data_IF_521258801226
#
_entry.id   IF_521258801226
#
_cell.length_a   1.000
_cell.length_b   1.000
_cell.length_c   1.000
_cell.angle_alpha   90.00
_cell.angle_beta   90.00
_cell.angle_gamma   90.00
#
_symmetry.space_group_name_H-M   'P 1'
#
loop_
_entity.id
_entity.type
_entity.pdbx_description
1 polymer ?
#
# COMPACT_ATOMS: atom_id res chain seq x y z
N UNK A 1 29.02 12.17 -23.51
CA UNK A 1 28.35 11.06 -24.07
C UNK A 1 27.42 10.60 -23.36
N UNK A 2 26.13 10.49 -23.23
CA UNK A 2 25.21 9.90 -22.42
C UNK A 2 25.09 8.91 -22.06
N UNK A 3 25.35 8.64 -20.61
CA UNK A 3 24.53 7.50 -19.83
C UNK A 3 23.32 7.86 -19.66
N UNK A 4 22.32 7.81 -20.39
CA UNK A 4 21.06 7.02 -20.10
C UNK A 4 20.97 6.00 -19.55
N UNK A 5 21.04 5.40 -18.13
CA UNK A 5 20.49 4.34 -17.75
C UNK A 5 19.21 4.50 -17.74
N UNK A 6 18.49 4.18 -19.25
CA UNK A 6 16.55 3.91 -19.33
C UNK A 6 16.79 2.31 -18.39
N UNK A 7 16.46 2.54 -17.15
CA UNK A 7 15.74 1.38 -16.11
C UNK A 7 14.46 1.03 -17.04
N UNK A 8 14.48 -0.07 -17.39
CA UNK A 8 13.32 -0.96 -18.13
C UNK A 8 11.90 -0.57 -17.16
N UNK A 9 11.48 0.71 -17.48
CA UNK A 9 10.09 0.97 -16.95
C UNK A 9 8.99 -0.31 -17.25
N UNK A 10 9.42 -1.49 -18.70
CA UNK A 10 8.47 -2.39 -18.57
C UNK A 10 8.62 -3.73 -17.56
N UNK A 11 9.55 -4.00 -17.09
CA UNK A 11 9.83 -4.38 -15.68
C UNK A 11 9.27 -3.87 -14.32
N UNK A 12 9.02 -2.66 -13.97
CA UNK A 12 8.76 -2.15 -12.94
C UNK A 12 6.88 -2.78 -13.07
N UNK A 13 6.16 -2.28 -14.39
CA UNK A 13 5.32 -2.12 -14.70
C UNK A 13 4.31 -4.24 -14.39
N UNK A 14 5.17 -5.11 -14.30
CA UNK A 14 4.87 -6.67 -14.04
C UNK A 14 4.88 -7.55 -12.98
N UNK A 15 5.01 -6.41 -11.59
CA UNK A 15 5.37 -7.00 -10.42
C UNK A 15 3.49 -5.88 -9.35
N UNK A 16 2.77 -6.51 -9.61
CA UNK A 16 1.13 -5.55 -9.33
C UNK A 16 0.91 -5.66 -7.69
N UNK A 17 2.03 -5.47 -7.08
CA UNK A 17 1.81 -5.46 -5.95
C UNK A 17 1.07 -3.65 -5.16
N UNK A 18 1.78 -2.65 -5.67
CA UNK A 18 1.71 -1.39 -5.23
C UNK A 18 0.67 -0.65 -6.13
N UNK A 19 -0.16 -1.78 -7.45
CA UNK A 19 -0.90 -0.90 -8.45
C UNK A 19 -0.80 0.24 -8.79
N UNK A 20 0.39 0.43 -9.79
CA UNK A 20 0.91 1.44 -10.20
C UNK A 20 -0.21 1.96 -11.08
N UNK A 21 -0.07 3.42 -10.90
CA UNK A 21 -0.78 4.06 -12.23
C UNK A 21 -0.29 4.47 -13.21
N UNK A 22 -0.81 4.06 -14.27
CA UNK A 22 0.13 3.98 -15.38
C UNK A 22 -0.28 5.33 -15.91
N UNK A 23 0.96 5.92 -17.03
CA UNK A 23 0.74 6.99 -17.68
C UNK A 23 -0.56 7.72 -18.36
N UNK A 24 -1.50 6.43 -18.90
CA UNK A 24 -2.46 6.88 -19.60
C UNK A 24 -3.73 7.29 -18.37
N UNK A 25 -3.54 6.70 -17.43
CA UNK A 25 -4.57 7.02 -16.75
C UNK A 25 -4.07 8.68 -15.62
N UNK A 26 -2.97 9.00 -15.88
CA UNK A 26 -3.18 10.33 -15.25
C UNK A 26 -4.12 11.35 -15.70
N UNK A 27 -4.45 11.64 -17.04
CA UNK A 27 -5.45 12.62 -17.36
C UNK A 27 -6.72 12.21 -16.34
N UNK A 28 -7.22 10.62 -16.36
CA UNK A 28 -8.36 10.41 -15.63
C UNK A 28 -8.24 10.68 -14.60
N UNK A 29 -7.20 11.34 -13.78
CA UNK A 29 -7.27 11.23 -12.69
C UNK A 29 -6.69 12.72 -11.89
N UNK A 30 -6.88 13.02 -12.96
CA UNK A 30 -5.65 14.92 -12.49
C UNK A 30 -4.54 14.68 -12.11
N UNK A 31 -3.47 13.74 -12.61
CA UNK A 31 -2.31 13.94 -12.12
C UNK A 31 -1.31 14.26 -13.22
N UNK A 32 -0.46 15.86 -12.70
CA UNK A 32 0.41 16.07 -13.30
C UNK A 32 1.57 15.45 -13.29
N UNK A 33 2.49 14.91 -14.29
CA UNK A 33 3.41 14.21 -14.45
C UNK A 33 4.81 15.13 -13.92
N UNK A 34 4.38 16.63 -13.88
CA UNK A 34 5.64 17.81 -13.36
C UNK A 34 5.60 17.46 -11.61
N UNK A 35 4.84 16.98 -11.17
CA UNK A 35 4.09 16.97 -9.71
C UNK A 35 4.43 15.84 -9.25
N UNK A 36 4.83 14.72 -9.83
CA UNK A 36 5.95 13.46 -9.59
C UNK A 36 7.33 13.67 -9.32
N UNK A 37 7.79 13.12 -7.99
CA UNK A 37 9.27 13.73 -7.84
C UNK A 37 9.88 12.55 -8.56
N UNK A 38 11.60 12.87 -9.15
CA UNK A 38 12.15 12.08 -9.68
C UNK A 38 12.50 10.79 -9.01
N UNK A 39 12.31 9.63 -9.47
CA UNK A 39 12.57 8.54 -8.86
C UNK A 39 11.18 8.33 -7.68
N UNK A 40 10.60 8.41 -7.78
CA UNK A 40 9.04 7.78 -7.10
C UNK A 40 7.74 7.34 -8.38
N UNK A 41 6.89 6.67 -8.06
CA UNK A 41 5.98 6.38 -8.96
C UNK A 41 4.81 6.13 -8.77
N UNK A 42 3.84 6.78 -9.03
CA UNK A 42 2.42 6.82 -8.12
C UNK A 42 1.58 5.58 -8.42
N UNK A 43 1.35 5.14 -7.46
CA UNK A 43 0.73 3.55 -6.89
C UNK A 43 -0.16 3.87 -6.43
N UNK A 44 -1.82 3.27 -6.31
CA UNK A 44 -3.14 2.99 -5.45
C UNK A 44 -2.42 1.96 -4.20
N UNK A 45 -1.85 1.67 -3.96
CA UNK A 45 -1.27 0.92 -2.76
C UNK A 45 0.44 1.50 -1.86
N UNK A 46 0.44 1.06 -0.68
CA UNK A 46 1.97 1.59 -0.38
C UNK A 46 2.26 0.89 0.79
N UNK A 47 3.54 1.06 1.34
CA UNK A 47 3.83 -0.41 2.61
C UNK A 47 3.36 0.64 3.58
N UNK A 48 3.14 -0.14 4.74
CA UNK A 48 2.41 0.53 6.08
C UNK A 48 3.49 1.50 6.12
N UNK A 49 4.53 1.92 6.24
CA UNK A 49 5.64 2.64 6.87
C UNK A 49 6.85 2.97 6.22
N UNK A 50 6.74 4.36 6.23
CA UNK A 50 8.01 4.89 5.14
C UNK A 50 8.52 6.02 5.86
N UNK A 51 9.21 6.00 7.03
CA UNK A 51 9.92 7.31 7.48
C UNK A 51 9.97 8.96 6.69
N UNK A 52 9.19 9.89 7.19
CA UNK A 52 9.21 10.80 6.88
C UNK A 52 10.38 11.63 7.03
N UNK A 53 10.57 13.00 6.06
CA UNK A 53 11.97 13.66 6.06
C UNK A 53 11.87 14.52 7.66
N UNK A 54 10.32 14.73 8.30
CA UNK A 54 10.14 15.11 9.45
C UNK A 54 10.27 14.29 10.80
N UNK A 55 10.14 12.97 10.49
CA UNK A 55 9.75 11.97 11.54
C UNK A 55 8.55 11.55 11.26
N UNK A 56 8.01 10.28 11.95
CA UNK A 56 6.56 9.99 11.49
C UNK A 56 5.87 9.01 10.11
N UNK A 57 5.19 8.33 9.58
CA UNK A 57 4.97 8.32 8.27
C UNK A 57 4.51 9.18 7.57
N UNK A 58 5.44 9.00 6.26
CA UNK A 58 5.51 9.29 5.01
C UNK A 58 3.91 9.56 4.20
N UNK A 59 3.65 8.41 4.57
CA UNK A 59 2.30 8.20 4.06
C UNK A 59 0.97 8.04 4.94
N UNK A 60 1.24 8.46 6.03
CA UNK A 60 0.30 8.93 7.15
C UNK A 60 -0.52 10.21 7.23
N UNK A 61 -1.16 10.53 8.03
CA UNK A 61 -1.49 11.91 8.25
C UNK A 61 -0.51 13.12 9.22
N UNK A 62 0.57 12.64 8.82
CA UNK A 62 1.95 13.59 9.55
C UNK A 62 1.88 14.96 9.69
N UNK A 63 0.47 15.51 8.88
CA UNK A 63 -0.05 16.83 9.26
C UNK A 63 0.17 17.48 10.63
N UNK A 64 -0.15 16.75 11.60
CA UNK A 64 -0.04 17.30 13.34
C UNK A 64 1.27 17.25 13.88
N UNK A 65 2.48 16.61 13.17
CA UNK A 65 3.79 16.65 13.75
C UNK A 65 4.15 17.94 12.73
N UNK A 66 4.04 18.53 11.90
CA UNK A 66 4.37 19.57 10.73
C UNK A 66 4.06 20.75 10.91
N UNK A 67 2.63 21.00 11.90
CA UNK A 67 2.26 22.48 12.03
C UNK A 67 2.96 23.59 12.22
N UNK A 68 4.51 23.75 12.97
CA UNK A 68 5.10 24.84 12.83
C UNK A 68 6.28 24.68 11.43
N UNK A 69 5.69 24.06 10.84
CA UNK A 69 6.42 24.14 8.86
C UNK A 69 5.49 25.26 8.25
N UNK A 70 4.13 25.01 8.77
CA UNK A 70 3.03 25.21 7.70
C UNK A 70 2.65 26.79 8.01
N UNK A 71 1.93 27.46 6.69
CA UNK A 71 1.50 28.96 6.90
C UNK A 71 0.42 29.00 7.48
N UNK A 72 -0.17 30.06 8.36
CA UNK A 72 -1.60 30.13 9.09
C UNK A 72 -2.79 29.70 7.93
N UNK A 73 -2.62 30.25 6.71
CA UNK A 73 -3.54 29.95 5.69
C UNK A 73 -3.55 28.15 5.05
N UNK A 74 -2.50 27.81 5.65
CA UNK A 74 -2.49 26.30 4.64
C UNK A 74 -3.08 25.41 6.12
N UNK A 75 -2.79 25.83 7.60
CA UNK A 75 -3.65 25.74 8.55
C UNK A 75 -4.77 25.77 8.60
N UNK A 76 -5.26 26.52 8.33
CA UNK A 76 -6.94 26.54 8.65
C UNK A 76 -7.52 26.05 6.61
N UNK A 77 -6.46 26.13 5.95
CA UNK A 77 -7.56 25.30 5.23
C UNK A 77 -7.79 23.65 5.58
N UNK A 78 -6.58 23.09 6.26
CA UNK A 78 -6.85 21.52 6.89
C UNK A 78 -7.41 21.65 7.94
N UNK A 79 -7.69 22.59 8.63
CA UNK A 79 -8.73 22.53 9.66
C UNK A 79 -10.29 22.70 8.92
N UNK A 80 -10.53 23.25 7.83
CA UNK A 80 -11.81 23.23 7.67
C UNK A 80 -12.23 22.31 6.38
N UNK A 81 -11.20 21.62 6.41
CA UNK A 81 -11.40 20.12 5.64
C UNK A 81 -12.02 18.46 6.60
N UNK A 82 -13.09 18.08 5.93
CA UNK A 82 -13.26 16.73 6.71
C UNK A 82 -12.56 16.03 5.62
N UNK A 83 -11.52 15.48 6.27
CA UNK A 83 -11.21 14.24 5.38
C UNK A 83 -11.69 12.38 5.80
N UNK A 84 -12.73 12.51 5.88
CA UNK A 84 -13.85 11.36 6.46
C UNK A 84 -14.69 11.45 5.04
N UNK A 85 -14.52 12.60 4.58
CA UNK A 85 -15.36 13.13 3.43
C UNK A 85 -14.99 13.57 2.14
N UNK A 86 -15.19 12.70 0.83
CA UNK A 86 -14.68 12.43 -0.30
C UNK A 86 -15.11 13.36 -1.07
N UNK A 87 -15.89 14.28 -0.53
CA UNK A 87 -16.62 15.63 -1.65
C UNK A 87 -15.54 16.49 -1.30
N UNK A 88 -15.67 17.10 -0.16
CA UNK A 88 -14.24 18.00 0.76
C UNK A 88 -13.26 17.91 0.48
N UNK A 89 -12.52 16.51 0.56
CA UNK A 89 -10.94 16.15 -0.56
C UNK A 89 -11.16 16.97 -1.82
N UNK A 90 -12.28 16.27 -2.63
CA UNK A 90 -12.36 16.44 -3.86
C UNK A 90 -12.60 17.96 -4.28
N UNK A 91 -12.86 19.29 -3.73
CA UNK A 91 -12.83 20.33 -3.84
C UNK A 91 -11.88 20.83 -3.70
N UNK A 92 -10.67 20.47 -3.08
CA UNK A 92 -9.71 20.79 -2.30
C UNK A 92 -8.39 20.19 -2.77
N UNK A 93 -8.56 19.12 -3.74
CA UNK A 93 -7.28 18.24 -4.01
C UNK A 93 -6.33 18.81 -4.45
N UNK A 94 -6.32 20.23 -5.04
CA UNK A 94 -4.97 20.89 -5.59
C UNK A 94 -4.46 21.04 -4.73
N UNK A 95 -5.21 21.81 -3.11
CA UNK A 95 -4.43 22.84 -2.09
C UNK A 95 -4.35 22.10 -1.57
N UNK A 96 -4.94 20.91 -1.08
CA UNK A 96 -4.01 19.46 -0.12
C UNK A 96 -2.75 18.97 -1.21
N UNK A 97 -2.58 18.64 -1.99
CA UNK A 97 -1.64 18.49 -2.73
C UNK A 97 -0.30 19.19 -2.22
N UNK A 98 -0.52 20.72 -3.01
CA UNK A 98 0.58 21.38 -2.65
C UNK A 98 0.81 21.49 -0.86
N UNK A 99 0.23 21.47 -0.32
CA UNK A 99 0.21 21.32 1.29
C UNK A 99 0.95 19.85 1.12
N UNK A 100 0.80 19.02 0.67
CA UNK A 100 1.43 17.87 1.18
C UNK A 100 2.88 17.81 0.69
N UNK A 101 3.00 18.38 -0.20
CA UNK A 101 4.18 18.40 -1.18
C UNK A 101 5.02 19.45 -0.57
N UNK A 102 5.14 20.60 0.04
CA UNK A 102 5.52 21.47 0.95
C UNK A 102 5.86 20.68 2.33
N UNK A 103 5.31 19.74 3.01
CA UNK A 103 5.11 18.90 4.20
C UNK A 103 6.15 17.85 3.61
N UNK A 104 6.75 17.21 2.65
CA UNK A 104 7.06 15.74 2.30
C UNK A 104 6.43 14.85 2.10
N UNK A 105 4.85 14.40 2.41
CA UNK A 105 4.18 13.30 2.61
C UNK A 105 4.34 13.01 1.31
N UNK A 106 4.21 11.90 0.86
CA UNK A 106 3.67 10.98 -0.31
C UNK A 106 2.56 10.48 -0.54
N UNK A 107 1.62 11.03 -0.05
CA UNK A 107 0.23 11.20 -0.49
C UNK A 107 -0.41 12.23 -0.66
N UNK A 108 -0.99 11.77 -2.22
CA UNK A 108 -1.40 12.33 -3.28
C UNK A 108 -3.14 12.74 -3.72
N UNK A 109 -3.79 13.44 -3.92
CA UNK A 109 -5.19 13.34 -4.00
C UNK A 109 -5.53 13.12 -5.71
N UNK A 110 -6.57 12.45 -6.03
CA UNK A 110 -6.82 12.76 -7.43
C UNK A 110 -8.37 13.68 -7.81
N UNK A 111 -8.73 13.81 -8.74
CA UNK A 111 -9.61 14.73 -9.36
C UNK A 111 -11.33 14.09 -8.62
N UNK A 112 -10.80 12.82 -8.08
CA UNK A 112 -12.24 12.41 -7.64
C UNK A 112 -12.15 12.49 -5.76
N UNK A 113 -11.16 12.85 -5.59
CA UNK A 113 -10.93 13.07 -3.73
C UNK A 113 -10.41 11.69 -3.13
N UNK A 114 -10.08 10.79 -4.06
CA UNK A 114 -9.27 9.61 -3.64
C UNK A 114 -7.64 9.50 -3.81
N UNK A 115 -7.29 9.21 -2.49
CA UNK A 115 -5.68 9.03 -2.28
C UNK A 115 -4.89 8.16 -3.46
N UNK A 116 -4.15 8.57 -4.12
CA UNK A 116 -2.73 7.57 -4.33
C UNK A 116 -1.64 8.40 -3.57
N UNK A 117 -0.75 7.34 -3.96
CA UNK A 117 1.10 7.28 -3.20
C UNK A 117 2.15 7.39 -4.21
N UNK A 118 3.16 8.46 -3.84
CA UNK A 118 4.40 8.34 -4.58
C UNK A 118 5.60 7.12 -4.15
N UNK A 119 5.34 6.13 -4.65
CA UNK A 119 5.86 4.79 -3.84
C UNK A 119 7.85 5.36 -4.26
N UNK A 120 8.73 5.29 -3.86
CA UNK A 120 9.59 5.56 -4.30
C UNK A 120 10.87 4.47 -4.96
N UNK A 121 11.41 4.90 -5.80
CA UNK A 121 12.23 3.59 -6.66
C UNK A 121 13.11 2.94 -5.57
N UNK A 122 13.56 3.08 -4.76
CA UNK A 122 14.61 2.39 -3.97
C UNK A 122 13.96 1.31 -3.04
N UNK A 123 12.32 1.67 -2.79
CA UNK A 123 11.62 0.80 -1.96
C UNK A 123 10.62 -0.59 -3.26
N UNK A 124 10.74 -0.13 -4.19
CA UNK A 124 10.30 -1.08 -5.08
C UNK A 124 10.93 -2.12 -5.57
N UNK A 125 12.20 -2.37 -5.58
CA UNK A 125 13.39 -2.97 -5.49
C UNK A 125 13.45 -3.75 -3.92
N UNK A 126 13.36 -3.27 -3.14
CA UNK A 126 13.84 -3.57 -1.77
C UNK A 126 12.50 -4.28 -1.11
N UNK A 127 11.22 -3.74 -1.31
CA UNK A 127 9.89 -4.03 -0.57
C UNK A 127 9.61 -5.29 -1.68
N UNK A 128 9.81 -5.07 -2.89
CA UNK A 128 9.55 -6.59 -4.14
C UNK A 128 10.34 -7.68 -3.41
N UNK A 129 11.88 -7.44 -3.29
CA UNK A 129 12.65 -8.14 -2.59
C UNK A 129 12.18 -9.02 -1.32
N UNK A 130 11.64 -7.91 -0.26
CA UNK A 130 11.39 -8.61 1.14
C UNK A 130 9.86 -9.51 0.88
N UNK A 131 8.93 -8.53 0.09
CA UNK A 131 7.58 -9.46 -0.15
C UNK A 131 8.00 -10.75 -0.66
N UNK A 132 8.92 -11.31 -1.76
CA UNK A 132 9.50 -12.15 -3.00
C UNK A 132 9.78 -13.34 -1.87
N UNK A 133 11.04 -12.76 -1.08
CA UNK A 133 11.15 -13.93 0.17
C UNK A 133 10.02 -14.18 1.01
N UNK A 134 9.01 -13.46 1.52
CA UNK A 134 8.09 -13.58 2.61
C UNK A 134 7.39 -14.89 1.86
N UNK A 135 7.05 -14.31 0.57
CA UNK A 135 5.87 -14.87 -0.35
C UNK A 135 6.56 -16.68 -0.82
N UNK A 136 7.90 -16.96 -1.00
CA UNK A 136 8.60 -17.90 -1.30
C UNK A 136 8.59 -18.79 0.36
N UNK A 137 8.61 -18.02 1.21
CA UNK A 137 8.48 -18.90 2.46
C UNK A 137 7.36 -19.88 3.00
N UNK A 138 6.47 -18.73 2.50
CA UNK A 138 4.96 -19.07 3.00
C UNK A 138 4.35 -20.25 1.96
N UNK A 139 5.17 -20.02 0.51
CA UNK A 139 4.70 -21.30 -0.74
C UNK A 139 5.67 -22.29 -0.02
N UNK A 140 6.68 -22.54 0.68
CA UNK A 140 7.09 -24.13 0.86
C UNK A 140 6.43 -24.33 2.07
N UNK A 141 5.68 -23.70 2.84
CA UNK A 141 4.83 -24.13 3.98
C UNK A 141 3.48 -24.51 3.34
N UNK A 142 2.99 -24.07 2.30
CA UNK A 142 1.73 -24.37 1.89
C UNK A 142 2.32 -25.50 1.00
N UNK A 143 2.69 -25.71 -0.15
CA UNK A 143 3.63 -27.01 -0.83
C UNK A 143 3.79 -27.95 0.03
N UNK A 144 4.45 -27.80 0.95
CA UNK A 144 4.75 -28.86 2.14
C UNK A 144 3.70 -29.56 2.45
N UNK A 145 2.52 -28.74 3.31
CA UNK A 145 1.10 -29.21 3.57
C UNK A 145 0.13 -29.62 2.53
N UNK A 146 0.53 -29.08 1.22
CA UNK A 146 -0.13 -29.86 -0.09
C UNK A 146 0.45 -31.26 0.17
N UNK A 147 1.47 -31.67 0.00
CA UNK A 147 1.78 -32.98 -0.15
C UNK A 147 1.85 -33.74 1.32
N UNK A 148 1.94 -33.15 2.61
CA UNK A 148 1.33 -34.27 3.06
C UNK A 148 -0.09 -34.54 3.60
N UNK A 149 -1.19 -34.00 3.27
CA UNK A 149 -2.70 -34.55 3.12
C UNK A 149 -3.49 -34.46 1.76
N UNK A 150 -2.45 -34.32 0.68
CA UNK A 150 -3.26 -34.40 -0.72
C UNK A 150 -4.66 -34.27 -0.86
N UNK A 151 -5.20 -33.04 -0.73
CA UNK A 151 -6.50 -32.53 -1.03
C UNK A 151 -5.77 -31.69 -2.15
N UNK A 152 -7.17 -31.18 -3.34
CA UNK A 152 -6.61 -30.88 -4.46
C UNK A 152 -6.75 -29.42 -3.66
N UNK A 153 -7.87 -29.02 -3.07
CA UNK A 153 -8.01 -27.43 -2.74
C UNK A 153 -7.93 -27.27 -1.30
N UNK A 154 -7.31 -26.03 -0.81
CA UNK A 154 -7.26 -25.37 0.58
C UNK A 154 -7.85 -24.50 0.98
N UNK A 155 -8.70 -24.13 1.98
CA UNK A 155 -8.80 -23.05 2.44
C UNK A 155 -8.02 -22.68 3.12
N UNK A 156 -7.16 -21.28 2.84
CA UNK A 156 -5.60 -20.94 3.95
C UNK A 156 -6.44 -19.10 4.34
N UNK A 157 -6.07 -19.34 5.54
CA UNK A 157 -6.49 -18.14 6.26
C UNK A 157 -5.12 -17.14 6.43
N UNK A 158 -4.92 -16.21 5.76
CA UNK A 158 -3.63 -15.40 6.15
C UNK A 158 -4.10 -14.18 6.84
N UNK A 159 -3.64 -14.21 8.03
CA UNK A 159 -3.63 -12.99 9.03
C UNK A 159 -2.65 -11.45 8.91
N UNK A 160 -3.40 -10.80 8.09
CA UNK A 160 -2.47 -10.01 7.36
C UNK A 160 -3.66 -8.79 7.23
N UNK A 161 -2.88 -7.67 6.72
CA UNK A 161 -3.44 -6.49 6.72
C UNK A 161 -4.33 -6.56 5.08
N UNK A 162 -5.80 -6.01 5.01
CA UNK A 162 -5.97 -5.91 3.77
C UNK A 162 -5.31 -5.23 2.27
N UNK A 163 -5.08 -4.81 2.72
CA UNK A 163 -3.18 -3.54 1.61
C UNK A 163 -2.13 -4.69 1.80
N UNK A 164 -1.91 -5.22 2.31
CA UNK A 164 -0.72 -6.27 2.55
C UNK A 164 -0.41 -6.69 0.88
N UNK A 165 0.82 -7.00 0.75
CA UNK A 165 0.80 -7.13 -0.85
C UNK A 165 1.26 -8.81 -1.37
N UNK A 166 1.65 -9.34 -0.20
CA UNK A 166 1.93 -10.30 -0.05
C UNK A 166 0.46 -11.57 -0.31
N UNK A 167 -0.64 -10.76 -0.45
CA UNK A 167 -1.91 -11.51 -0.77
C UNK A 167 -2.02 -11.69 -2.40
N UNK A 168 -1.54 -10.74 -2.88
CA UNK A 168 -1.63 -10.36 -4.14
C UNK A 168 -0.72 -11.44 -5.00
N UNK A 169 0.24 -11.78 -4.56
CA UNK A 169 1.82 -12.64 -5.18
C UNK A 169 0.89 -14.15 -4.80
N UNK A 170 0.35 -14.24 -3.36
CA UNK A 170 0.11 -15.71 -3.11
C UNK A 170 -1.07 -16.47 -3.60
N UNK A 171 -2.27 -15.12 -3.83
CA UNK A 171 -3.41 -15.68 -4.42
C UNK A 171 -3.39 -16.03 -6.14
N UNK A 172 -2.18 -15.14 -6.53
CA UNK A 172 -1.95 -15.45 -8.04
C UNK A 172 -0.71 -17.09 -8.48
N UNK A 173 -0.09 -17.21 -7.19
CA UNK A 173 0.74 -18.21 -7.20
C UNK A 173 -0.12 -19.66 -6.94
N UNK A 174 -1.47 -19.29 -5.82
CA UNK A 174 -2.18 -20.98 -5.58
C UNK A 174 -3.08 -20.39 -6.13
N UNK A 175 -3.78 -20.33 -7.32
CA UNK A 175 -5.09 -19.67 -8.00
C UNK A 175 -6.17 -20.91 -7.36
N UNK A 176 -5.53 -21.79 -7.50
CA UNK A 176 -6.21 -23.38 -7.02
C UNK A 176 -6.98 -23.33 -5.71
N UNK A 177 -5.97 -22.58 -4.87
CA UNK A 177 -6.74 -22.38 -3.29
C UNK A 177 -7.52 -20.90 -2.98
N UNK A 178 -8.14 -21.47 -1.81
CA UNK A 178 -9.44 -20.19 -1.55
C UNK A 178 -8.36 -19.26 -0.60
N UNK A 179 -7.70 -18.23 -0.77
CA UNK A 179 -7.29 -17.61 0.15
C UNK A 179 -8.44 -16.37 0.96
N UNK A 180 -8.09 -17.10 2.26
CA UNK A 180 -9.06 -15.71 3.00
C UNK A 180 -8.34 -14.80 3.90
N UNK A 181 -8.48 -13.77 4.03
CA UNK A 181 -7.79 -12.39 4.35
C UNK A 181 -8.31 -12.25 5.99
N UNK A 182 -7.66 -12.22 7.03
CA UNK A 182 -8.16 -12.36 8.26
C UNK A 182 -7.51 -10.92 8.94
N UNK A 183 -7.91 -9.96 8.45
CA UNK A 183 -7.33 -8.53 9.16
C UNK A 183 -7.90 -8.10 10.13
N UNK A 184 -8.71 -8.79 10.82
CA UNK A 184 -9.26 -8.04 11.75
C UNK A 184 -9.97 -9.72 12.87
N UNK A 185 -9.65 -9.03 14.16
CA UNK A 185 -10.27 -9.76 15.35
C UNK A 185 -11.83 -11.04 14.81
N UNK A 186 -12.67 -9.30 14.23
CA UNK A 186 -14.20 -9.67 14.08
C UNK A 186 -14.09 -10.48 12.83
N UNK A 187 -13.27 -10.67 12.08
CA UNK A 187 -13.31 -11.46 11.10
C UNK A 187 -13.09 -12.70 11.54
N UNK A 188 -12.13 -12.94 12.42
CA UNK A 188 -11.49 -14.46 13.35
C UNK A 188 -12.69 -14.77 13.79
N UNK A 189 -13.59 -14.17 14.60
CA UNK A 189 -14.94 -14.43 15.34
C UNK A 189 -15.53 -15.62 14.17
N UNK A 190 -15.89 -14.15 13.45
CA UNK A 190 -17.52 -15.12 12.66
C UNK A 190 -16.85 -16.04 11.09
N UNK A 191 -15.92 -16.50 11.79
CA UNK A 191 -15.54 -17.31 10.38
C UNK A 191 -16.12 -18.56 9.96
N UNK A 192 -17.16 -18.26 9.38
CA UNK A 192 -18.01 -19.02 8.92
C UNK A 192 -17.69 -20.45 8.14
N UNK A 193 -16.54 -20.45 8.07
CA UNK A 193 -15.36 -21.89 7.36
C UNK A 193 -14.42 -22.46 7.99
N UNK A 194 -13.95 -23.79 7.90
CA UNK A 194 -13.16 -24.27 8.55
C UNK A 194 -11.91 -24.26 7.37
N UNK A 195 -10.84 -23.59 7.99
CA UNK A 195 -9.40 -23.04 7.49
C UNK A 195 -8.83 -24.19 7.74
N UNK A 196 -8.06 -25.08 6.60
CA UNK A 196 -7.50 -26.09 6.17
C UNK A 196 -5.42 -25.47 6.77
N UNK A 197 -5.46 -24.11 6.53
CA UNK A 197 -3.79 -23.72 7.28
C UNK A 197 -4.06 -22.33 7.57
N UNK A 198 -3.96 -22.06 8.65
CA UNK A 198 -3.69 -20.45 9.17
C UNK A 198 -2.18 -19.56 8.81
N UNK A 199 -2.02 -18.78 8.24
CA UNK A 199 -1.05 -18.29 8.02
C UNK A 199 -0.66 -17.20 8.99
N UNK A 200 0.23 -17.17 9.78
CA UNK A 200 0.94 -15.05 10.47
C UNK A 200 1.90 -15.15 9.60
N UNK A 201 1.79 -13.58 9.52
CA UNK A 201 2.11 -13.45 8.50
C UNK A 201 4.07 -12.83 8.79
N UNK A 202 3.06 -11.86 9.72
CA UNK A 202 3.96 -10.87 11.29
C UNK A 202 4.17 -11.94 12.95
N UNK A 203 4.83 -10.98 13.74
CA UNK A 203 4.49 -11.51 15.37
C UNK A 203 3.61 -11.40 15.90
N UNK A 204 3.13 -12.14 16.63
CA UNK A 204 1.52 -12.28 17.10
C UNK A 204 1.63 -10.86 17.92
N UNK A 205 2.70 -10.10 18.48
CA UNK A 205 2.56 -8.68 18.79
C UNK A 205 1.85 -7.34 17.94
N UNK A 206 2.71 -7.77 16.50
CA UNK A 206 2.28 -6.78 15.89
C UNK A 206 1.20 -6.80 15.27
N UNK A 207 0.69 -8.17 15.17
CA UNK A 207 -0.63 -8.33 14.65
C UNK A 207 -1.90 -8.38 16.25
N UNK A 208 -1.51 -8.00 17.35
CA UNK A 208 -2.40 -7.35 18.21
C UNK A 208 -2.80 -5.82 18.19
N UNK A 209 -1.69 -5.40 17.78
CA UNK A 209 -1.44 -4.48 17.45
C UNK A 209 -1.91 -3.33 16.60
N UNK A 210 -1.94 -4.45 15.28
CA UNK A 210 -2.81 -3.44 14.39
C UNK A 210 -4.38 -2.86 14.81
N UNK A 211 -4.01 -1.56 14.58
CA UNK A 211 -5.47 -0.44 14.25
C UNK A 211 -6.78 -1.32 13.56
N UNK A 212 -7.53 -2.65 14.23
CA UNK A 212 -8.67 -3.12 13.51
C UNK A 212 -8.36 -4.40 13.60
N UNK A 213 -7.65 -5.28 14.70
CA UNK A 213 -7.76 -6.07 14.83
C UNK A 213 -9.14 -6.68 15.90
#
# INVERSE_FOLDING_TARGET
MDHTDSFPKETLWQEDSFRFIKPEEFKALAIDPSDIPLGTFPALKHPSHLPSKFGGNAYGFGLFEIYDHLKQEDIKLLQTINFENHEDIREHYKDLNEIYKKIGLLTRFSMNGKPYYLIPIHLISNTLIHIKVRVDEISKIISFHQKKYSKEYYSIGLVTHQDDLIINELSFRFKEHHIVVLDSLEKLQNLNQTLDLVILTRDLYEIVLMEEF
#
